data_IF_650191247736
#
_entry.id   IF_650191247736
#
_cell.length_a   1.000
_cell.length_b   1.000
_cell.length_c   1.000
_cell.angle_alpha   90.00
_cell.angle_beta   90.00
_cell.angle_gamma   90.00
#
_symmetry.space_group_name_H-M   'P 1'
#
loop_
_entity.id
_entity.type
_entity.pdbx_description
1 polymer ?
#
# COMPACT_ATOMS: atom_id res chain seq x y z
N UNK A 1 76.56 -28.04 13.07
CA UNK A 1 76.50 -28.50 11.75
C UNK A 1 75.13 -28.68 11.53
N UNK A 2 74.89 -27.49 10.51
CA UNK A 2 73.98 -27.71 9.50
C UNK A 2 72.74 -28.17 9.69
N UNK A 3 71.54 -27.36 9.12
CA UNK A 3 71.67 -26.47 8.15
C UNK A 3 69.55 -25.92 7.93
N UNK A 4 69.40 -24.82 7.62
CA UNK A 4 68.21 -24.47 7.87
C UNK A 4 67.36 -24.75 7.51
N UNK A 5 66.41 -25.26 6.78
CA UNK A 5 65.16 -25.07 5.65
C UNK A 5 64.27 -23.60 5.53
N UNK A 6 64.63 -23.60 4.13
CA UNK A 6 63.64 -22.46 3.44
C UNK A 6 62.36 -22.67 3.29
N UNK A 7 61.33 -21.99 3.42
CA UNK A 7 59.97 -21.55 3.33
C UNK A 7 59.71 -21.10 1.76
N UNK A 8 59.13 -21.94 1.17
CA UNK A 8 58.87 -21.10 -0.59
C UNK A 8 57.20 -21.31 -0.54
N UNK A 9 57.05 -19.61 -0.35
CA UNK A 9 55.91 -18.85 -0.65
C UNK A 9 55.23 -18.94 -2.08
N UNK A 10 53.51 -19.50 -1.92
CA UNK A 10 52.65 -19.49 -3.13
C UNK A 10 52.25 -17.70 -3.47
N UNK A 11 52.51 -17.14 -4.65
CA UNK A 11 51.92 -15.74 -4.92
C UNK A 11 50.42 -16.20 -5.39
N UNK A 12 49.61 -15.70 -5.09
CA UNK A 12 48.23 -15.44 -5.59
C UNK A 12 48.75 -14.30 -6.87
N UNK A 13 47.37 -14.42 -7.85
CA UNK A 13 48.03 -13.67 -9.11
C UNK A 13 46.46 -12.43 -8.89
N UNK A 14 47.61 -10.96 -9.02
CA UNK A 14 46.95 -9.93 -9.00
C UNK A 14 45.75 -9.95 -10.48
N UNK A 15 44.67 -8.80 -9.63
CA UNK A 15 43.67 -8.76 -10.03
C UNK A 15 43.32 -7.17 -11.01
N UNK A 16 43.71 -7.01 -12.35
CA UNK A 16 43.27 -6.23 -12.98
C UNK A 16 41.76 -5.35 -12.79
N UNK A 17 42.06 -4.12 -13.07
CA UNK A 17 40.86 -3.40 -12.75
C UNK A 17 40.07 -3.44 -13.92
N UNK A 18 38.74 -3.14 -13.94
CA UNK A 18 37.18 -3.52 -15.09
C UNK A 18 37.87 -1.18 -15.44
N UNK A 19 37.48 -1.59 -16.57
CA UNK A 19 37.52 -0.41 -17.76
C UNK A 19 35.96 -0.74 -18.27
N UNK A 20 35.06 0.75 -18.20
CA UNK A 20 33.99 0.85 -19.21
C UNK A 20 34.45 0.24 -20.48
N UNK A 21 33.71 -0.63 -21.48
CA UNK A 21 33.97 -0.34 -23.00
C UNK A 21 32.42 -0.07 -22.84
N UNK A 22 32.22 1.06 -23.80
CA UNK A 22 30.98 1.02 -24.73
C UNK A 22 31.01 0.58 -26.15
N UNK A 23 29.52 0.24 -26.03
CA UNK A 23 29.92 -1.13 -27.59
C UNK A 23 29.06 -0.19 -28.72
N UNK A 24 30.01 0.21 -29.18
CA UNK A 24 30.43 0.75 -30.89
C UNK A 24 29.33 -0.48 -31.60
N UNK A 25 28.20 0.11 -32.09
CA UNK A 25 27.91 -1.27 -33.09
C UNK A 25 28.22 -0.93 -34.60
N UNK A 26 28.88 -1.75 -34.92
CA UNK A 26 29.96 -2.12 -36.03
C UNK A 26 29.07 -2.08 -37.22
N UNK A 27 29.47 -1.58 -38.43
CA UNK A 27 29.31 -1.15 -39.88
C UNK A 27 29.42 -2.44 -40.33
N UNK A 28 28.06 -2.98 -41.08
CA UNK A 28 28.54 -4.01 -41.88
C UNK A 28 28.04 -3.44 -43.44
N UNK A 29 28.86 -3.04 -44.41
CA UNK A 29 29.06 -2.95 -45.42
C UNK A 29 28.51 -4.08 -46.38
N UNK A 30 26.80 -3.61 -46.98
CA UNK A 30 26.68 -3.94 -47.86
C UNK A 30 27.01 -3.85 -49.16
N UNK A 31 27.34 -4.20 -50.25
CA UNK A 31 27.33 -3.99 -51.92
C UNK A 31 25.88 -3.80 -52.69
N UNK A 32 26.32 -2.63 -53.42
CA UNK A 32 24.36 -1.96 -53.79
C UNK A 32 24.25 -2.68 -55.57
N UNK A 33 22.99 -3.29 -55.11
CA UNK A 33 22.53 -3.85 -56.66
C UNK A 33 21.44 -2.73 -57.06
N UNK A 34 20.90 -2.81 -58.06
CA UNK A 34 19.96 -1.63 -58.79
C UNK A 34 18.47 -1.32 -58.61
N UNK A 35 18.30 -0.33 -57.94
CA UNK A 35 17.15 0.60 -58.88
C UNK A 35 15.89 -0.34 -58.40
N UNK A 36 15.28 -0.63 -57.48
CA UNK A 36 13.68 -0.88 -56.58
C UNK A 36 13.85 0.20 -55.21
N UNK A 37 13.32 1.51 -55.87
CA UNK A 37 13.02 2.28 -55.18
C UNK A 37 11.81 1.09 -53.95
N UNK A 38 12.11 1.40 -52.91
CA UNK A 38 11.06 1.28 -51.38
C UNK A 38 11.05 3.03 -51.60
N UNK A 39 9.48 3.18 -51.47
CA UNK A 39 9.04 4.33 -51.06
C UNK A 39 9.90 4.76 -49.93
N UNK A 40 9.78 5.91 -49.81
CA UNK A 40 9.94 6.76 -48.10
C UNK A 40 9.20 6.74 -47.19
N UNK A 41 9.27 5.00 -46.66
CA UNK A 41 8.57 5.07 -45.66
C UNK A 41 9.82 5.85 -44.52
N UNK A 42 9.21 7.13 -44.50
CA UNK A 42 9.88 8.23 -43.75
C UNK A 42 9.73 7.70 -42.06
N UNK A 43 10.59 7.24 -41.43
CA UNK A 43 11.76 6.40 -40.35
C UNK A 43 10.90 7.64 -39.14
N UNK A 44 9.30 7.66 -38.98
CA UNK A 44 9.09 8.70 -38.09
C UNK A 44 9.64 8.90 -36.59
N UNK A 45 10.15 10.34 -37.13
CA UNK A 45 11.06 10.20 -35.48
C UNK A 45 10.48 10.73 -34.24
N UNK A 46 11.24 10.16 -33.29
CA UNK A 46 10.24 9.91 -31.62
C UNK A 46 9.81 11.28 -31.35
N UNK A 47 10.00 12.15 -31.72
CA UNK A 47 9.32 13.22 -31.63
C UNK A 47 7.75 13.03 -32.53
N UNK A 48 7.87 12.99 -33.70
CA UNK A 48 7.36 13.30 -34.50
C UNK A 48 5.65 12.43 -34.68
N UNK A 49 6.15 10.69 -33.64
CA UNK A 49 5.36 10.10 -33.06
C UNK A 49 4.45 10.47 -32.10
N UNK A 50 4.90 11.13 -30.95
CA UNK A 50 5.13 11.91 -29.86
C UNK A 50 3.92 12.82 -30.11
N UNK A 51 4.15 13.64 -31.51
CA UNK A 51 3.13 14.57 -31.81
C UNK A 51 2.20 14.63 -32.56
N UNK A 52 1.93 13.17 -33.45
CA UNK A 52 1.23 12.15 -34.12
C UNK A 52 0.07 11.85 -32.58
N UNK A 53 0.88 11.21 -31.79
CA UNK A 53 -0.17 10.32 -30.79
C UNK A 53 -0.93 11.53 -30.15
N UNK A 54 -0.27 12.97 -29.93
CA UNK A 54 -1.12 14.10 -28.96
C UNK A 54 -1.85 14.70 -29.64
N UNK A 55 -1.43 14.87 -30.97
CA UNK A 55 -2.87 15.16 -32.09
C UNK A 55 -4.19 14.69 -31.75
N UNK A 56 -3.51 12.94 -32.01
CA UNK A 56 -4.93 12.51 -32.24
C UNK A 56 -5.28 11.86 -30.75
N UNK A 57 -4.86 12.67 -29.68
CA UNK A 57 -5.72 12.39 -28.12
C UNK A 57 -6.27 13.51 -28.43
N UNK A 58 -5.68 14.54 -28.42
CA UNK A 58 -6.64 15.96 -28.72
C UNK A 58 -8.54 15.75 -29.51
N UNK A 59 -8.02 14.97 -30.50
CA UNK A 59 -9.24 15.40 -31.32
C UNK A 59 -10.21 14.30 -30.93
N UNK A 60 -9.73 12.51 -29.85
CA UNK A 60 -10.42 11.76 -29.43
C UNK A 60 -11.00 12.26 -28.05
N UNK A 61 -10.52 13.37 -27.59
CA UNK A 61 -11.12 14.70 -26.09
C UNK A 61 -11.88 15.08 -26.59
N UNK A 62 -11.99 15.77 -27.68
CA UNK A 62 -12.75 16.63 -29.02
C UNK A 62 -14.28 15.77 -29.08
N UNK A 63 -14.12 14.55 -29.75
CA UNK A 63 -15.11 13.51 -30.14
C UNK A 63 -15.96 13.51 -28.98
N UNK A 64 -14.94 13.04 -28.09
CA UNK A 64 -16.32 12.63 -26.64
C UNK A 64 -16.45 13.93 -26.30
N UNK A 65 -16.26 14.84 -25.82
CA UNK A 65 -16.94 16.26 -25.38
C UNK A 65 -17.94 16.77 -26.45
N UNK A 66 -17.66 16.49 -27.66
CA UNK A 66 -19.10 16.77 -28.56
C UNK A 66 -20.12 15.60 -28.69
N UNK A 67 -19.55 14.55 -28.67
CA UNK A 67 -20.73 13.86 -28.32
C UNK A 67 -21.42 13.85 -27.05
N UNK A 68 -20.43 14.62 -25.95
CA UNK A 68 -21.60 14.70 -24.76
C UNK A 68 -22.13 15.88 -24.40
N UNK A 69 -21.94 16.79 -25.19
CA UNK A 69 -22.66 18.01 -25.36
C UNK A 69 -24.20 18.18 -25.86
N UNK A 70 -24.41 17.36 -26.71
CA UNK A 70 -25.38 17.06 -28.39
C UNK A 70 -25.40 18.40 -28.44
N UNK A 71 -24.42 19.64 -28.86
CA UNK A 71 -24.38 20.67 -29.52
C UNK A 71 -22.67 20.65 -29.88
N UNK A 72 -22.55 20.99 -31.53
CA UNK A 72 -21.26 20.75 -31.65
C UNK A 72 -20.64 21.56 -31.77
N UNK A 73 -20.08 22.55 -30.44
CA UNK A 73 -19.44 23.56 -30.61
C UNK A 73 -18.68 23.04 -29.09
N UNK A 74 -17.77 22.59 -29.43
CA UNK A 74 -16.93 22.02 -28.08
C UNK A 74 -15.67 23.50 -27.75
N UNK A 75 -16.08 24.12 -26.48
CA UNK A 75 -14.79 24.97 -26.55
C UNK A 75 -13.60 24.62 -26.00
N UNK A 76 -12.83 25.16 -26.61
CA UNK A 76 -10.96 24.67 -26.32
C UNK A 76 -10.72 24.89 -24.88
N UNK A 77 -11.48 25.72 -24.19
CA UNK A 77 -11.89 25.89 -22.80
C UNK A 77 -11.71 25.01 -21.80
N UNK A 78 -12.93 23.86 -22.31
CA UNK A 78 -13.54 22.30 -22.00
C UNK A 78 -12.62 21.54 -21.97
N UNK A 79 -11.76 21.80 -23.61
CA UNK A 79 -10.58 20.36 -23.71
C UNK A 79 -9.61 20.60 -22.84
N UNK A 80 -9.04 22.18 -22.61
CA UNK A 80 -8.03 22.25 -22.10
C UNK A 80 -8.30 22.12 -20.19
N UNK A 81 -9.67 22.07 -19.92
CA UNK A 81 -10.02 21.44 -18.30
C UNK A 81 -10.13 20.18 -18.32
N UNK A 82 -10.10 19.69 -19.25
CA UNK A 82 -10.06 18.16 -19.56
C UNK A 82 -8.96 17.47 -19.36
N UNK A 83 -7.98 18.23 -20.14
CA UNK A 83 -6.58 17.83 -20.07
C UNK A 83 -5.46 18.17 -18.97
N UNK A 84 -5.96 18.98 -18.23
CA UNK A 84 -5.68 19.40 -16.86
C UNK A 84 -5.61 18.78 -16.03
N UNK A 85 -6.84 18.18 -15.66
CA UNK A 85 -7.86 16.86 -15.20
C UNK A 85 -6.78 15.63 -15.40
N UNK A 86 -6.90 14.89 -16.58
CA UNK A 86 -6.23 13.94 -17.12
C UNK A 86 -4.92 14.10 -16.74
N UNK A 87 -4.18 14.96 -16.51
CA UNK A 87 -2.70 14.96 -16.50
C UNK A 87 -2.51 15.69 -14.66
N UNK A 88 -3.53 15.81 -14.19
CA UNK A 88 -3.60 16.28 -12.46
C UNK A 88 -4.20 14.54 -12.35
N UNK A 89 -4.29 13.58 -12.77
CA UNK A 89 -5.08 12.36 -12.17
C UNK A 89 -3.78 11.46 -12.74
N UNK A 90 -2.99 11.06 -13.95
CA UNK A 90 -1.56 10.94 -14.10
C UNK A 90 -0.90 11.12 -13.13
N UNK A 91 -0.44 12.31 -12.69
CA UNK A 91 0.01 12.56 -11.39
C UNK A 91 -0.29 12.38 -9.95
N UNK A 92 -1.49 11.78 -9.78
CA UNK A 92 -2.20 11.09 -8.47
C UNK A 92 -2.43 12.55 -7.78
N UNK A 93 -2.46 13.82 -8.19
CA UNK A 93 -3.09 15.01 -8.01
C UNK A 93 -4.26 15.93 -8.06
N UNK A 94 -4.74 14.92 -8.97
CA UNK A 94 -6.52 15.27 -8.98
C UNK A 94 -6.72 14.98 -8.01
N UNK A 95 -7.77 16.67 -7.15
CA UNK A 95 -8.51 16.11 -6.20
C UNK A 95 -10.28 16.08 -6.76
N UNK A 96 -11.24 14.79 -5.76
CA UNK A 96 -12.42 15.02 -6.19
C UNK A 96 -13.39 15.38 -5.30
N UNK A 97 -14.39 16.09 -5.33
CA UNK A 97 -15.31 15.98 -4.47
C UNK A 97 -16.42 15.07 -4.57
N UNK A 98 -16.62 13.76 -4.28
CA UNK A 98 -17.53 13.29 -3.62
C UNK A 98 -18.19 12.73 -2.82
N UNK A 99 -18.09 12.95 -1.51
CA UNK A 99 -18.62 12.83 -0.56
C UNK A 99 -20.56 13.11 -0.55
N UNK A 100 -20.83 14.09 -1.03
CA UNK A 100 -22.13 14.02 -1.29
C UNK A 100 -22.70 13.31 -2.12
N UNK A 101 -22.13 12.57 -2.76
CA UNK A 101 -22.76 11.64 -3.57
C UNK A 101 -22.88 10.55 -3.09
N UNK A 102 -22.47 10.21 -1.94
CA UNK A 102 -23.15 8.94 -0.49
C UNK A 102 -23.85 9.30 -0.15
N UNK A 103 -25.03 8.13 0.00
CA UNK A 103 -26.35 8.54 0.77
C UNK A 103 -25.77 7.38 1.81
N UNK A 104 -25.32 6.70 2.19
CA UNK A 104 -25.59 5.64 3.01
C UNK A 104 -24.53 4.53 2.80
N UNK A 105 -24.43 3.30 3.59
CA UNK A 105 -24.12 1.85 3.40
C UNK A 105 -25.25 1.24 3.40
N UNK A 106 -24.97 0.04 2.58
CA UNK A 106 -25.79 -0.88 2.79
C UNK A 106 -25.74 -2.16 3.44
N UNK A 107 -26.21 -1.94 4.45
CA UNK A 107 -26.20 -3.02 6.45
C UNK A 107 -26.41 -4.01 5.97
N UNK A 108 -27.63 -4.61 5.04
CA UNK A 108 -27.71 -6.17 5.07
C UNK A 108 -27.25 -6.47 3.78
N UNK A 109 -26.80 -5.74 3.32
CA UNK A 109 -25.08 -6.84 2.41
C UNK A 109 -24.19 -6.72 2.03
N UNK A 110 -23.99 -6.29 3.77
CA UNK A 110 -22.53 -6.10 4.48
C UNK A 110 -21.92 -7.82 4.16
N UNK A 111 -20.83 -8.08 3.49
CA UNK A 111 -20.42 -9.28 3.52
C UNK A 111 -19.59 -9.41 4.41
N UNK A 112 -19.43 -10.69 5.27
CA UNK A 112 -19.06 -11.20 6.38
C UNK A 112 -17.58 -12.28 5.75
N UNK A 113 -16.41 -11.79 6.06
CA UNK A 113 -15.13 -13.28 5.29
C UNK A 113 -14.61 -13.44 6.96
N UNK A 114 -15.04 -15.22 7.30
CA UNK A 114 -14.48 -15.22 8.37
C UNK A 114 -13.68 -16.55 7.78
N UNK A 115 -12.18 -17.09 8.50
CA UNK A 115 -11.30 -18.19 8.04
C UNK A 115 -11.22 -18.54 9.36
N UNK A 116 -10.87 -20.08 9.62
CA UNK A 116 -10.91 -21.14 10.42
C UNK A 116 -9.06 -20.79 11.25
N UNK A 117 -8.31 -19.88 10.13
CA UNK A 117 -6.88 -19.55 10.70
C UNK A 117 -6.65 -18.29 11.01
N UNK A 118 -7.92 -17.84 10.99
CA UNK A 118 -8.11 -16.06 11.79
C UNK A 118 -9.04 -16.35 13.53
N UNK A 119 -8.09 -16.92 14.44
CA UNK A 119 -9.06 -17.03 15.59
C UNK A 119 -9.14 -16.17 16.35
N UNK A 120 -7.87 -15.12 16.40
CA UNK A 120 -7.20 -13.82 17.12
C UNK A 120 -7.76 -12.47 16.59
N UNK A 121 -8.02 -11.80 17.07
CA UNK A 121 -7.95 -10.50 16.34
C UNK A 121 -7.00 -10.09 15.30
N UNK A 122 -8.01 -9.77 14.07
CA UNK A 122 -7.33 -9.21 12.66
C UNK A 122 -6.96 -7.99 13.55
N UNK A 123 -5.57 -7.41 12.65
CA UNK A 123 -4.48 -6.57 13.04
C UNK A 123 -4.19 -5.34 12.36
N UNK A 124 -4.59 -5.75 10.88
CA UNK A 124 -4.06 -4.94 9.69
C UNK A 124 -4.63 -5.67 8.70
N UNK A 125 -4.52 -4.51 7.73
CA UNK A 125 -5.30 -4.72 6.65
C UNK A 125 -4.42 -4.09 5.39
N UNK A 126 -4.21 -5.01 3.89
CA UNK A 126 -3.80 -4.17 3.03
C UNK A 126 -4.77 -4.48 1.83
N UNK A 127 -5.13 -3.58 0.93
CA UNK A 127 -5.84 -3.73 -0.44
C UNK A 127 -4.84 -4.18 -1.48
N UNK A 128 -5.04 -4.82 -2.52
CA UNK A 128 -4.00 -5.12 -3.52
C UNK A 128 -4.67 -3.48 -4.46
N UNK A 129 -3.50 -2.70 -4.96
CA UNK A 129 -3.78 -2.03 -6.29
C UNK A 129 -5.21 -2.14 -7.11
N UNK A 130 -5.40 -3.44 -7.54
CA UNK A 130 -6.23 -3.77 -8.57
C UNK A 130 -7.52 -3.58 -8.11
N UNK A 131 -7.74 -3.71 -6.96
CA UNK A 131 -9.28 -4.60 -5.98
C UNK A 131 -9.58 -5.99 -6.23
N UNK A 132 -8.64 -6.44 -6.74
CA UNK A 132 -8.86 -8.07 -6.53
C UNK A 132 -8.94 -8.79 -5.48
N UNK A 133 -7.69 -9.16 -4.61
CA UNK A 133 -7.41 -9.15 -3.47
C UNK A 133 -6.99 -8.06 -2.25
N UNK A 134 -7.30 -8.86 -1.07
CA UNK A 134 -7.34 -8.55 0.21
C UNK A 134 -6.44 -9.28 1.11
N UNK A 135 -5.52 -8.50 1.55
CA UNK A 135 -4.70 -9.29 2.82
C UNK A 135 -4.86 -8.64 3.87
N UNK A 136 -4.54 -9.81 4.92
CA UNK A 136 -5.32 -9.20 6.73
C UNK A 136 -4.30 -9.90 7.37
N UNK A 137 -4.20 -9.92 8.28
CA UNK A 137 -3.04 -10.02 9.31
C UNK A 137 -3.70 -10.05 10.90
N UNK A 138 -3.21 -11.17 11.30
CA UNK A 138 -3.83 -11.99 12.94
C UNK A 138 -2.84 -11.63 14.17
N UNK A 139 -3.49 -11.62 15.26
CA UNK A 139 -2.95 -12.17 16.26
C UNK A 139 -2.18 -13.14 16.54
N UNK A 140 -3.19 -14.36 15.64
CA UNK A 140 -2.62 -16.02 15.59
C UNK A 140 -0.81 -15.53 14.70
N UNK A 141 -0.78 -14.87 14.28
CA UNK A 141 0.45 -14.81 13.15
C UNK A 141 0.32 -15.27 12.02
N UNK A 142 -0.81 -15.59 10.94
CA UNK A 142 -1.32 -16.09 10.12
C UNK A 142 -1.90 -14.95 9.08
N UNK A 143 -1.27 -15.01 7.80
CA UNK A 143 -2.24 -13.83 6.85
C UNK A 143 -2.88 -14.80 5.83
N UNK A 144 -4.25 -14.47 5.85
CA UNK A 144 -5.07 -14.75 4.32
C UNK A 144 -5.12 -13.74 3.56
N UNK A 145 -5.24 -14.25 2.28
CA UNK A 145 -5.36 -13.77 1.06
C UNK A 145 -6.73 -14.11 1.01
N UNK A 146 -7.80 -13.00 0.69
CA UNK A 146 -9.16 -12.75 0.48
C UNK A 146 -9.50 -12.32 -1.08
N UNK A 147 -9.66 -13.24 -1.46
CA UNK A 147 -10.39 -12.55 -3.52
C UNK A 147 -11.89 -11.92 -3.02
N UNK A 148 -11.44 -10.56 -3.64
CA UNK A 148 -12.54 -9.68 -3.13
C UNK A 148 -14.04 -10.01 -4.17
N UNK A 149 -14.18 -10.49 -5.59
CA UNK A 149 -14.90 -10.70 -6.23
C UNK A 149 -15.90 -12.05 -5.97
N UNK A 150 -14.60 -13.30 -5.50
CA UNK A 150 -15.56 -14.00 -4.75
C UNK A 150 -15.96 -14.08 -3.59
N UNK A 151 -15.33 -13.33 -2.98
CA UNK A 151 -15.75 -13.05 -1.15
C UNK A 151 -15.45 -14.03 -0.39
N UNK A 152 -14.26 -14.87 -1.06
CA UNK A 152 -13.80 -16.00 -0.24
C UNK A 152 -12.01 -16.07 -0.27
N UNK A 153 -11.58 -16.65 0.95
CA UNK A 153 -10.34 -17.03 0.85
C UNK A 153 -9.88 -18.11 -0.33
N UNK A 154 -8.64 -17.42 -0.45
CA UNK A 154 -7.74 -17.96 -1.36
C UNK A 154 -6.55 -18.43 -0.86
N UNK A 155 -5.99 -17.76 -0.39
CA UNK A 155 -4.74 -18.32 0.24
C UNK A 155 -4.05 -18.12 1.35
N UNK A 156 -3.35 -19.13 2.16
CA UNK A 156 -2.76 -18.33 3.38
C UNK A 156 -1.17 -18.80 3.69
N UNK A 157 -1.01 -17.67 4.52
CA UNK A 157 0.51 -17.99 4.62
C UNK A 157 0.48 -18.57 6.34
N UNK A 158 0.68 -19.37 6.70
CA UNK A 158 0.75 -19.80 8.40
C UNK A 158 2.08 -19.74 9.05
N UNK A 159 1.95 -19.21 10.24
CA UNK A 159 2.61 -19.21 11.26
C UNK A 159 3.63 -20.79 11.22
N UNK A 160 4.83 -19.93 10.96
CA UNK A 160 6.10 -21.17 11.29
C UNK A 160 6.23 -21.52 12.60
N UNK A 161 5.83 -23.09 12.86
CA UNK A 161 6.84 -22.88 14.05
C UNK A 161 8.00 -23.55 14.83
N UNK A 162 8.88 -23.77 14.91
CA UNK A 162 10.22 -23.91 15.71
C UNK A 162 10.70 -24.62 14.56
N UNK A 163 10.33 -24.79 13.04
CA UNK A 163 10.98 -25.63 12.38
C UNK A 163 11.87 -24.77 11.64
N UNK A 164 12.99 -24.97 10.67
CA UNK A 164 13.72 -24.36 9.77
C UNK A 164 13.18 -23.60 8.68
N UNK A 165 11.94 -23.42 8.68
CA UNK A 165 11.58 -22.95 7.39
C UNK A 165 11.32 -21.62 7.51
N UNK A 166 11.85 -20.88 6.46
CA UNK A 166 11.48 -19.31 6.13
C UNK A 166 9.75 -18.82 6.72
N UNK A 167 9.65 -17.95 7.61
CA UNK A 167 8.19 -17.70 7.78
C UNK A 167 7.87 -16.68 9.32
N UNK A 168 6.91 -16.63 9.77
CA UNK A 168 6.83 -15.63 10.87
C UNK A 168 6.22 -16.98 11.51
N UNK A 169 6.58 -15.97 13.09
CA UNK A 169 6.57 -17.00 14.12
C UNK A 169 5.93 -16.29 15.17
N UNK A 170 5.71 -14.75 15.11
CA UNK A 170 4.83 -13.88 15.94
C UNK A 170 3.67 -12.83 15.03
N UNK A 171 3.57 -12.13 16.24
CA UNK A 171 1.93 -11.44 15.68
C UNK A 171 2.28 -10.90 14.56
N UNK A 172 1.11 -10.52 13.47
CA UNK A 172 1.23 -9.28 12.61
C UNK A 172 0.93 -8.00 12.61
N UNK A 173 1.33 -6.91 12.74
CA UNK A 173 1.04 -5.77 13.28
C UNK A 173 0.71 -4.97 11.62
N UNK A 174 1.17 -4.67 10.81
CA UNK A 174 1.70 -3.91 9.52
C UNK A 174 1.37 -4.67 8.33
N UNK A 175 0.95 -4.41 7.29
CA UNK A 175 0.57 -5.25 6.07
C UNK A 175 0.64 -4.04 4.58
N UNK A 176 1.77 -4.03 3.57
CA UNK A 176 2.17 -3.54 2.90
C UNK A 176 1.21 -4.19 1.39
N UNK A 177 1.33 -3.32 0.31
CA UNK A 177 0.83 -4.01 -0.74
C UNK A 177 1.81 -3.21 -1.91
N UNK A 178 2.78 -3.36 -2.75
CA UNK A 178 3.21 -2.69 -3.86
C UNK A 178 2.16 -2.46 -4.98
N UNK A 179 2.85 -0.71 -5.54
CA UNK A 179 1.71 -0.41 -6.55
C UNK A 179 1.87 -1.39 -7.65
N UNK A 180 2.59 -2.09 -7.90
CA UNK A 180 2.26 -2.64 -9.28
C UNK A 180 1.54 -3.88 -9.00
N UNK A 181 1.12 -4.58 -7.64
CA UNK A 181 0.70 -5.95 -7.31
C UNK A 181 2.15 -7.10 -7.61
N UNK A 182 3.01 -6.78 -7.86
CA UNK A 182 3.69 -8.05 -8.10
C UNK A 182 4.82 -8.61 -6.66
N UNK A 183 5.09 -7.09 -5.97
CA UNK A 183 5.69 -7.61 -4.49
C UNK A 183 4.46 -7.16 -3.40
N UNK A 184 4.51 -8.21 -2.38
CA UNK A 184 3.81 -8.17 -0.93
C UNK A 184 4.80 -7.83 -0.18
N UNK A 185 5.39 -6.55 0.54
CA UNK A 185 6.20 -6.72 1.64
C UNK A 185 5.12 -7.14 2.90
N UNK A 186 5.51 -7.52 3.94
CA UNK A 186 5.05 -8.42 4.58
C UNK A 186 5.77 -8.03 6.01
N UNK A 187 5.71 -6.74 6.90
CA UNK A 187 5.91 -6.79 7.73
C UNK A 187 5.30 -7.59 9.02
N UNK A 188 5.96 -8.86 9.31
CA UNK A 188 5.87 -9.45 10.62
C UNK A 188 6.78 -9.08 11.33
N UNK A 189 6.60 -8.46 12.41
CA UNK A 189 7.63 -8.22 13.86
C UNK A 189 6.09 -7.95 14.74
N UNK A 190 6.52 -9.10 15.53
CA UNK A 190 6.87 -9.16 17.27
C UNK A 190 6.47 -8.10 17.82
N UNK A 191 4.95 -7.93 18.65
CA UNK A 191 5.08 -7.54 19.92
C UNK A 191 4.76 -8.68 21.17
N UNK A 192 5.38 -9.15 21.88
CA UNK A 192 4.91 -8.84 23.30
C UNK A 192 6.61 -8.20 23.94
N UNK A 193 6.34 -7.66 24.92
CA UNK A 193 7.02 -7.06 25.93
C UNK A 193 6.94 -8.22 26.90
N UNK A 194 8.25 -8.80 27.20
CA UNK A 194 8.58 -8.99 28.82
C UNK A 194 9.98 -9.18 28.27
N UNK A 195 10.72 -8.92 30.04
CA UNK A 195 11.87 -8.71 29.79
C UNK A 195 12.83 -10.14 29.79
N UNK A 196 14.34 -9.99 29.12
CA UNK A 196 14.94 -10.39 28.44
C UNK A 196 15.30 -10.76 26.78
N UNK A 197 15.62 -10.02 26.22
CA UNK A 197 16.92 -10.00 25.16
C UNK A 197 17.78 -11.15 26.08
N UNK A 198 17.16 -12.34 26.01
CA UNK A 198 18.04 -13.76 26.31
C UNK A 198 18.54 -14.55 25.51
N UNK A 199 18.85 -14.00 23.73
CA UNK A 199 19.29 -14.79 22.84
C UNK A 199 18.73 -14.08 21.70
N UNK A 200 20.04 -13.53 21.01
CA UNK A 200 19.59 -12.55 19.89
C UNK A 200 18.55 -12.79 18.66
N UNK A 201 17.11 -12.71 19.24
CA UNK A 201 16.01 -12.97 18.10
C UNK A 201 16.21 -11.61 17.12
N UNK A 202 16.60 -11.92 16.02
CA UNK A 202 16.46 -10.96 15.10
C UNK A 202 14.78 -10.14 14.88
N UNK A 203 14.86 -8.92 14.67
CA UNK A 203 13.38 -8.20 13.75
C UNK A 203 13.84 -7.54 12.89
N UNK A 204 12.96 -8.82 11.94
CA UNK A 204 12.68 -9.09 10.27
C UNK A 204 11.68 -8.54 9.72
N UNK A 205 12.19 -7.78 8.74
CA UNK A 205 10.97 -7.77 7.53
C UNK A 205 10.59 -8.37 6.46
N UNK A 206 9.54 -9.57 6.65
CA UNK A 206 9.69 -9.94 5.10
C UNK A 206 8.99 -9.72 4.23
N UNK A 207 9.69 -10.09 3.19
CA UNK A 207 9.55 -10.07 1.49
C UNK A 207 8.61 -10.97 1.07
N UNK A 208 7.74 -11.15 0.33
CA UNK A 208 6.85 -12.14 -0.30
C UNK A 208 6.32 -11.73 -1.21
N UNK A 209 6.47 -12.23 -2.54
CA UNK A 209 5.52 -12.37 -3.61
C UNK A 209 4.49 -12.36 -4.07
N UNK A 210 3.22 -10.91 -4.23
CA UNK A 210 1.91 -11.12 -4.04
C UNK A 210 0.93 -12.42 -5.08
N UNK A 211 1.72 -12.92 -5.71
CA UNK A 211 0.77 -13.89 -6.84
C UNK A 211 0.62 -15.17 -6.40
N UNK A 212 2.08 -15.52 -5.98
CA UNK A 212 2.55 -17.06 -5.18
C UNK A 212 2.00 -17.32 -3.95
N UNK A 213 2.66 -16.15 -3.19
CA UNK A 213 2.62 -15.79 -1.57
C UNK A 213 4.18 -16.43 -1.30
N UNK A 214 4.56 -17.04 -2.13
CA UNK A 214 6.51 -17.43 -1.67
C UNK A 214 7.21 -16.78 -0.79
N UNK A 215 8.05 -16.92 0.30
CA UNK A 215 8.85 -15.77 0.63
C UNK A 215 9.68 -15.36 0.03
N UNK A 216 10.54 -14.08 -0.45
CA UNK A 216 11.33 -14.15 -1.58
C UNK A 216 12.57 -13.79 -0.05
N UNK A 217 12.49 -12.80 0.39
CA UNK A 217 13.40 -12.29 1.06
C UNK A 217 13.34 -11.50 2.29
N UNK A 218 14.32 -11.73 3.69
CA UNK A 218 14.12 -10.89 4.87
C UNK A 218 15.17 -9.89 4.95
N UNK A 219 14.85 -8.55 5.27
CA UNK A 219 15.36 -7.86 5.81
C UNK A 219 16.07 -7.37 7.12
N UNK A 220 17.42 -7.35 7.33
CA UNK A 220 17.42 -7.43 8.77
C UNK A 220 18.29 -6.16 9.18
N UNK A 221 18.44 -5.49 10.36
CA UNK A 221 18.88 -4.23 10.83
C UNK A 221 17.77 -3.66 11.71
N UNK A 222 16.73 -3.65 11.66
CA UNK A 222 15.94 -2.81 12.94
C UNK A 222 16.78 -3.24 14.63
N UNK A 223 16.70 -2.57 15.75
CA UNK A 223 17.19 -3.19 16.86
C UNK A 223 15.72 -2.98 17.49
N UNK A 224 14.88 -2.78 17.00
CA UNK A 224 13.37 -2.44 17.66
C UNK A 224 12.08 -2.99 17.16
N UNK A 225 10.87 -3.15 17.63
CA UNK A 225 9.79 -3.50 17.42
C UNK A 225 9.14 -2.74 16.03
N UNK A 226 9.36 -3.02 14.79
CA UNK A 226 8.18 -2.41 13.26
C UNK A 226 7.30 -1.93 13.56
N UNK A 227 6.72 -0.71 13.65
CA UNK A 227 5.67 -0.35 13.84
C UNK A 227 4.73 -0.20 13.07
N UNK A 228 5.12 0.39 11.75
CA UNK A 228 4.60 0.90 10.24
C UNK A 228 5.22 0.33 9.32
N UNK A 229 4.88 -0.35 8.04
CA UNK A 229 5.27 0.06 6.93
C UNK A 229 4.26 1.31 5.88
N UNK A 230 5.32 1.55 4.73
CA UNK A 230 4.48 2.02 3.45
C UNK A 230 5.39 1.89 2.40
N UNK A 231 4.75 1.88 1.51
CA UNK A 231 5.66 1.63 0.19
C UNK A 231 5.24 3.33 -0.66
N UNK A 232 6.29 3.65 -0.94
CA UNK A 232 6.22 4.40 -2.44
C UNK A 232 5.43 4.35 -3.20
N UNK A 233 4.41 5.30 -3.58
CA UNK A 233 3.58 5.17 -4.50
C UNK A 233 4.90 5.15 -5.87
N UNK A 234 4.23 4.04 -6.91
CA UNK A 234 4.55 3.69 -8.41
C UNK A 234 6.36 3.44 -8.52
N UNK A 235 6.84 3.23 -6.96
CA UNK A 235 8.21 2.37 -6.92
C UNK A 235 7.74 0.98 -5.84
N UNK A 236 9.41 0.49 -6.18
CA UNK A 236 9.62 -0.92 -5.27
C UNK A 236 10.24 -0.08 -4.00
N UNK A 237 10.26 0.90 -3.44
CA UNK A 237 10.85 1.35 -2.10
C UNK A 237 10.16 1.09 -1.20
N UNK A 238 10.65 0.56 -0.16
CA UNK A 238 9.59 0.32 1.16
C UNK A 238 10.04 1.19 2.15
N UNK A 239 9.52 1.68 2.99
CA UNK A 239 9.82 2.51 4.08
C UNK A 239 9.09 1.66 5.43
N UNK A 240 10.01 1.43 6.07
CA UNK A 240 9.66 0.53 7.64
C UNK A 240 10.63 1.86 9.06
N UNK A 241 8.96 1.99 9.55
CA UNK A 241 8.74 2.94 10.93
C UNK A 241 9.33 2.07 12.15
N UNK A 242 10.20 1.73 12.99
CA UNK A 242 10.02 1.08 14.25
C UNK A 242 10.43 1.84 15.50
N UNK A 243 9.90 1.27 16.87
CA UNK A 243 10.58 1.94 17.72
C UNK A 243 12.10 1.87 18.34
N UNK A 244 13.06 1.55 17.56
CA UNK A 244 14.30 2.24 17.92
C UNK A 244 14.27 3.66 17.13
N UNK A 245 13.43 4.29 16.74
CA UNK A 245 13.26 5.53 16.55
C UNK A 245 14.54 5.84 15.30
N UNK A 246 14.45 4.47 14.13
CA UNK A 246 14.43 5.14 13.10
C UNK A 246 13.29 4.56 12.17
N UNK A 247 13.39 5.02 10.99
CA UNK A 247 12.58 4.78 9.71
C UNK A 247 13.79 4.46 8.62
N UNK A 248 13.80 3.31 8.20
CA UNK A 248 14.25 2.35 7.17
C UNK A 248 13.79 2.30 5.76
N UNK A 249 14.46 2.69 4.63
CA UNK A 249 14.04 2.38 3.26
C UNK A 249 14.91 1.16 2.50
N UNK A 250 14.10 0.97 2.19
CA UNK A 250 14.52 -0.58 1.44
C UNK A 250 14.26 -0.29 -0.31
N UNK A 251 14.94 -1.11 -0.87
CA UNK A 251 15.02 -1.41 -2.72
C UNK A 251 14.29 -2.73 -2.68
N UNK A 252 13.13 -3.54 -3.42
CA UNK A 252 13.14 -4.47 -3.08
C UNK A 252 13.07 -4.99 -4.64
N UNK A 253 13.73 -4.38 -5.56
CA UNK A 253 14.25 -4.36 -6.89
C UNK A 253 15.49 -5.53 -6.82
N UNK A 254 16.41 -4.56 -5.75
CA UNK A 254 17.82 -4.83 -5.47
C UNK A 254 17.93 -5.83 -4.31
N UNK A 255 16.98 -5.96 -3.30
CA UNK A 255 16.17 -6.85 -2.11
C UNK A 255 17.57 -5.71 -1.04
N UNK A 256 18.25 -4.88 -1.21
CA UNK A 256 18.83 -4.20 -0.84
C UNK A 256 18.55 -2.83 0.37
N UNK A 257 19.46 -2.73 1.47
CA UNK A 257 19.18 -1.53 2.32
C UNK A 257 19.74 -0.37 1.62
N UNK A 258 18.85 0.59 1.56
CA UNK A 258 19.31 2.06 0.90
C UNK A 258 19.72 2.81 2.48
N UNK A 259 18.98 3.20 3.24
CA UNK A 259 19.09 4.31 4.15
C UNK A 259 18.47 4.11 5.65
N UNK A 260 19.15 4.83 6.59
CA UNK A 260 18.11 4.43 7.92
C UNK A 260 18.11 6.32 8.55
N UNK A 261 17.06 6.48 8.06
CA UNK A 261 16.36 7.88 8.48
C UNK A 261 16.07 8.13 10.13
N UNK A 262 16.96 8.96 10.99
CA UNK A 262 16.42 9.38 12.77
C UNK A 262 15.41 10.75 12.16
N UNK A 263 14.18 11.00 12.30
CA UNK A 263 13.65 11.90 12.67
C UNK A 263 13.24 12.88 11.67
N UNK A 264 12.33 12.58 10.60
CA UNK A 264 11.97 13.41 9.79
C UNK A 264 10.58 13.97 10.39
N UNK A 265 10.80 15.24 10.32
CA UNK A 265 9.72 16.24 10.41
C UNK A 265 8.94 16.74 8.65
N UNK A 266 7.70 15.95 8.67
CA UNK A 266 7.13 16.18 7.33
C UNK A 266 6.06 17.85 7.62
N UNK A 267 6.69 19.23 6.96
CA UNK A 267 5.39 20.05 7.06
C UNK A 267 4.79 19.83 5.66
N UNK A 268 3.55 19.98 5.77
CA UNK A 268 2.48 19.81 4.57
C UNK A 268 2.10 21.52 4.87
N UNK A 269 2.47 22.76 5.23
CA UNK A 269 2.24 24.28 5.56
C UNK A 269 2.36 24.50 6.79
N UNK A 270 1.61 23.78 7.72
CA UNK A 270 1.14 24.35 9.10
C UNK A 270 1.75 23.36 10.19
N UNK A 271 1.98 24.17 11.58
CA UNK A 271 2.12 23.50 12.83
C UNK A 271 0.96 23.47 13.69
N UNK A 272 -0.36 23.97 13.29
CA UNK A 272 -0.90 23.94 14.19
C UNK A 272 -2.58 22.72 13.30
N UNK A 273 -2.79 21.67 13.60
CA UNK A 273 -3.91 20.92 13.21
C UNK A 273 -4.91 22.01 12.17
N UNK A 274 -5.22 21.64 10.96
CA UNK A 274 -6.41 22.37 10.30
C UNK A 274 -7.88 22.54 10.85
N UNK A 275 -7.74 21.60 11.18
CA UNK A 275 -9.21 20.97 11.77
C UNK A 275 -9.36 19.84 13.42
N UNK A 276 -9.62 20.05 14.21
CA UNK A 276 -9.89 18.88 15.15
C UNK A 276 -11.37 18.62 15.56
N UNK A 277 -11.95 17.38 15.46
CA UNK A 277 -13.03 17.42 15.70
C UNK A 277 -13.33 16.02 17.42
N UNK A 278 -13.22 16.89 18.43
CA UNK A 278 -12.79 16.38 19.66
C UNK A 278 -14.27 15.20 20.11
N UNK A 279 -13.75 14.26 20.58
CA UNK A 279 -15.06 12.92 21.01
C UNK A 279 -15.61 12.32 19.49
N UNK A 280 -14.50 12.19 18.64
CA UNK A 280 -15.22 11.63 17.04
C UNK A 280 -16.17 10.60 17.22
N UNK A 281 -15.73 9.77 18.10
CA UNK A 281 -16.80 8.32 18.78
C UNK A 281 -17.16 8.77 19.81
N UNK A 282 -17.66 10.21 20.75
CA UNK A 282 -18.17 9.87 21.78
C UNK A 282 -17.53 9.31 22.80
N UNK A 283 -18.24 9.48 24.06
CA UNK A 283 -17.48 8.35 25.56
C UNK A 283 -17.84 7.49 25.26
N UNK A 284 -17.13 6.43 25.98
CA UNK A 284 -17.43 4.95 26.35
C UNK A 284 -18.44 4.65 27.91
N UNK A 285 -19.54 4.11 27.20
CA UNK A 285 -20.40 3.78 28.81
C UNK A 285 -19.64 3.45 29.81
N UNK A 286 -18.54 2.87 30.00
CA UNK A 286 -17.88 1.72 30.98
C UNK A 286 -17.72 3.02 31.31
N UNK A 287 -16.77 3.93 31.01
CA UNK A 287 -15.84 4.75 32.74
C UNK A 287 -16.18 6.34 32.13
N UNK A 288 -17.29 6.46 30.79
CA UNK A 288 -17.03 7.69 30.73
C UNK A 288 -15.74 8.29 29.57
N UNK A 289 -14.89 7.68 29.45
CA UNK A 289 -13.65 8.11 28.78
C UNK A 289 -13.77 8.48 27.22
N UNK A 290 -13.59 9.22 26.82
CA UNK A 290 -13.47 9.57 25.29
C UNK A 290 -13.22 7.90 24.60
N UNK A 291 -13.42 7.73 23.71
CA UNK A 291 -13.64 6.00 23.06
C UNK A 291 -12.68 6.73 21.92
N UNK A 292 -11.86 5.33 22.12
CA UNK A 292 -10.43 5.91 21.07
C UNK A 292 -10.60 5.22 19.50
N UNK A 293 -10.17 6.26 18.46
CA UNK A 293 -10.00 6.40 17.52
C UNK A 293 -8.97 5.06 16.76
N UNK A 294 -9.20 3.49 16.73
CA UNK A 294 -8.94 2.68 16.65
C UNK A 294 -7.97 2.47 15.45
N UNK A 295 -8.87 2.90 13.84
CA UNK A 295 -8.73 2.64 12.39
C UNK A 295 -8.79 3.88 11.73
N UNK A 296 -8.59 4.56 10.85
CA UNK A 296 -8.80 6.15 9.89
C UNK A 296 -8.59 5.06 8.49
N UNK A 297 -9.57 5.29 7.62
CA UNK A 297 -9.28 5.17 6.22
C UNK A 297 -9.60 6.32 5.31
N UNK A 298 -8.88 7.73 4.31
CA UNK A 298 -9.43 7.94 3.51
C UNK A 298 -9.51 7.65 2.20
N UNK A 299 -10.58 8.31 1.61
CA UNK A 299 -10.70 7.16 0.20
C UNK A 299 -9.73 8.53 -0.67
N UNK A 300 -8.79 7.63 -1.70
CA UNK A 300 -7.66 8.77 -2.10
C UNK A 300 -7.76 9.49 -3.14
N UNK A 301 -7.27 11.18 -2.82
CA UNK A 301 -7.43 12.21 -3.42
C UNK A 301 -8.84 12.75 -3.42
N UNK A 302 -9.98 12.37 -2.18
CA UNK A 302 -11.11 12.72 -2.69
C UNK A 302 -11.06 13.84 -0.65
N UNK A 303 -12.42 14.10 -0.66
CA UNK A 303 -13.23 14.63 0.59
C UNK A 303 -13.64 13.35 1.61
N UNK A 304 -13.65 12.02 1.13
CA UNK A 304 -14.47 11.27 2.42
C UNK A 304 -12.86 10.45 2.87
N UNK A 305 -13.55 10.30 4.37
CA UNK A 305 -12.98 10.06 4.98
C UNK A 305 -13.68 9.45 6.36
N UNK A 306 -13.14 7.73 6.48
CA UNK A 306 -13.90 7.02 7.57
C UNK A 306 -12.66 7.11 8.91
N UNK A 307 -13.63 6.80 10.26
CA UNK A 307 -12.97 6.47 11.21
C UNK A 307 -13.77 5.22 12.03
N UNK A 308 -12.73 4.23 12.68
CA UNK A 308 -13.12 2.99 13.47
C UNK A 308 -12.94 3.14 14.30
N UNK A 309 -13.86 2.80 15.59
CA UNK A 309 -13.50 2.58 17.42
C UNK A 309 -13.96 1.49 17.74
N UNK A 310 -13.84 1.39 18.62
CA UNK A 310 -14.29 0.14 20.23
C UNK A 310 -16.29 0.54 20.10
N UNK A 311 -16.20 1.40 19.93
CA UNK A 311 -17.93 1.72 20.33
C UNK A 311 -18.82 1.24 19.60
N UNK A 312 -18.38 0.35 18.42
CA UNK A 312 -19.45 -0.30 17.60
C UNK A 312 -19.95 0.39 16.27
N UNK A 313 -19.57 2.11 16.29
CA UNK A 313 -19.72 2.64 15.32
C UNK A 313 -18.41 2.31 13.85
N UNK A 314 -18.51 2.55 12.93
CA UNK A 314 -17.67 2.91 11.43
C UNK A 314 -18.48 4.31 11.18
N UNK A 315 -17.58 5.89 11.08
CA UNK A 315 -18.38 6.90 11.21
C UNK A 315 -17.57 7.60 9.87
N UNK A 316 -18.54 7.86 8.70
CA UNK A 316 -17.56 8.46 7.44
C UNK A 316 -17.72 10.32 7.88
N UNK A 317 -17.17 10.50 7.13
CA UNK A 317 -16.96 12.20 7.11
C UNK A 317 -16.22 12.96 6.17
N UNK A 318 -17.10 14.06 5.56
CA UNK A 318 -16.52 14.74 4.42
C UNK A 318 -15.73 15.98 4.97
N UNK A 319 -14.36 16.26 4.28
CA UNK A 319 -13.84 17.49 4.46
C UNK A 319 -13.97 18.13 3.48
N UNK A 320 -14.47 19.23 4.40
CA UNK A 320 -14.67 20.99 3.25
C UNK A 320 -13.78 21.44 3.71
N UNK A 321 -14.35 22.69 2.79
CA UNK A 321 -13.23 23.81 2.73
C UNK A 321 -11.83 23.91 2.65
N UNK A 322 -11.66 22.83 1.75
CA UNK A 322 -10.44 22.60 1.18
C UNK A 322 -9.14 22.06 2.38
N UNK A 323 -10.21 20.87 3.24
CA UNK A 323 -9.97 20.08 4.35
C UNK A 323 -10.00 20.84 5.57
N UNK A 324 -10.42 21.96 5.91
CA UNK A 324 -10.40 22.27 7.19
C UNK A 324 -11.36 21.97 8.21
N UNK A 325 -12.49 21.77 7.72
CA UNK A 325 -13.92 21.36 8.47
C UNK A 325 -14.45 19.86 7.93
N UNK A 326 -14.11 18.73 9.03
CA UNK A 326 -14.69 17.55 8.89
C UNK A 326 -15.93 17.44 9.29
N UNK A 327 -17.14 17.22 8.44
CA UNK A 327 -18.58 17.19 8.46
C UNK A 327 -18.87 15.79 8.76
N UNK A 328 -19.70 15.59 10.00
CA UNK A 328 -20.09 13.76 9.89
C UNK A 328 -21.03 14.00 8.46
N UNK A 329 -21.05 12.21 7.67
CA UNK A 329 -21.92 12.42 6.73
C UNK A 329 -22.96 11.24 7.39
N UNK A 330 -22.41 9.78 7.69
CA UNK A 330 -23.33 8.83 8.77
C UNK A 330 -22.61 7.75 9.11
N UNK A 331 -23.27 6.74 9.74
CA UNK A 331 -22.19 5.97 10.27
C UNK A 331 -22.81 4.16 10.34
N UNK A 332 -22.00 3.06 10.20
CA UNK A 332 -22.44 2.15 10.42
C UNK A 332 -21.89 1.20 11.43
N UNK A 333 -23.38 0.57 11.81
CA UNK A 333 -23.01 0.09 12.91
C UNK A 333 -22.29 -1.58 12.79
N UNK A 334 -21.10 -2.28 13.46
CA UNK A 334 -20.32 -2.82 13.44
C UNK A 334 -19.90 -3.14 14.92
N UNK A 335 -20.24 -4.83 15.38
CA UNK A 335 -20.08 -4.67 16.60
C UNK A 335 -18.25 -5.67 16.56
N UNK A 336 -17.61 -4.76 17.70
CA UNK A 336 -16.27 -4.67 18.05
C UNK A 336 -15.26 -3.96 17.87
N UNK A 337 -14.25 -4.05 17.61
CA UNK A 337 -13.14 -3.29 17.62
C UNK A 337 -12.66 -3.00 16.04
N UNK A 338 -12.98 -1.93 15.32
CA UNK A 338 -12.48 -1.66 14.22
C UNK A 338 -11.18 -1.64 14.03
N UNK A 339 -10.45 -2.66 14.05
CA UNK A 339 -8.96 -2.77 14.13
C UNK A 339 -7.98 -1.81 13.08
N UNK A 340 -8.51 -2.09 11.35
CA UNK A 340 -8.06 -1.90 10.07
C UNK A 340 -9.28 -1.45 9.16
N UNK A 341 -9.05 -0.80 8.32
CA UNK A 341 -10.22 0.19 7.49
C UNK A 341 -9.26 0.60 6.08
N UNK A 342 -9.81 0.29 4.97
CA UNK A 342 -9.61 0.50 4.25
C UNK A 342 -10.38 0.60 2.75
N UNK A 343 -10.71 2.19 2.18
CA UNK A 343 -11.68 1.84 0.99
C UNK A 343 -10.67 1.42 -0.49
N UNK A 344 -11.95 1.04 -1.27
CA UNK A 344 -11.66 0.01 -2.74
C UNK A 344 -11.31 1.28 -3.56
N UNK A 345 -10.82 1.08 -4.56
CA UNK A 345 -10.15 2.23 -5.92
C UNK A 345 -11.53 2.56 -6.47
N UNK A 346 -12.29 2.29 -6.39
CA UNK A 346 -13.90 2.38 -6.91
C UNK A 346 -14.53 3.32 -5.85
N UNK A 347 -13.85 3.55 -5.17
CA UNK A 347 -15.27 3.73 -3.61
C UNK A 347 -16.26 3.24 -3.40
N UNK A 348 -16.46 1.84 -4.24
CA UNK A 348 -18.10 0.96 -3.61
C UNK A 348 -17.88 0.63 -2.72
N UNK A 349 -17.16 0.29 -2.07
CA UNK A 349 -17.01 -0.52 -1.02
C UNK A 349 -15.95 -0.26 0.36
N UNK A 350 -16.24 -0.32 1.50
CA UNK A 350 -15.61 0.24 2.03
C UNK A 350 -14.70 -0.74 3.34
N UNK A 351 -13.74 -1.43 3.36
CA UNK A 351 -13.33 -2.88 3.92
C UNK A 351 -13.23 -2.50 5.75
N UNK A 352 -13.49 -2.90 6.50
CA UNK A 352 -13.51 -3.32 7.96
C UNK A 352 -12.89 -4.44 8.49
N UNK A 353 -11.90 -4.70 9.37
CA UNK A 353 -10.96 -5.47 9.85
C UNK A 353 -11.32 -5.45 11.32
N UNK A 354 -12.27 -6.46 12.05
CA UNK A 354 -13.18 -6.35 13.36
C UNK A 354 -12.34 -7.23 14.08
N UNK A 355 -12.25 -6.67 15.51
CA UNK A 355 -11.62 -7.81 16.27
C UNK A 355 -12.68 -7.83 17.91
N UNK A 356 -12.47 -8.81 18.42
CA UNK A 356 -13.09 -8.83 19.79
C UNK A 356 -12.06 -7.98 20.64
N UNK A 357 -11.02 -7.40 20.24
CA UNK A 357 -9.75 -6.87 20.95
C UNK A 357 -9.25 -6.06 20.05
N UNK A 358 -8.45 -5.09 21.27
CA UNK A 358 -7.54 -4.18 20.05
C UNK A 358 -6.54 -4.70 19.97
N UNK A 359 -5.38 -3.94 18.48
CA UNK A 359 -4.97 -4.88 18.08
C UNK A 359 -3.23 -4.93 18.53
N UNK A 360 -3.48 -3.68 19.68
CA UNK A 360 -1.97 -3.94 20.43
C UNK A 360 -2.11 -4.93 21.28
N UNK A 361 -2.74 -4.68 21.67
CA UNK A 361 -2.94 -5.50 23.33
C UNK A 361 -4.47 -6.18 23.77
N UNK A 362 -4.39 -6.43 25.00
CA UNK A 362 -5.63 -7.52 25.30
C UNK A 362 -6.13 -6.19 26.41
N UNK A 363 -6.28 -4.80 26.63
CA UNK A 363 -6.91 -4.67 27.54
C UNK A 363 -8.43 -4.34 27.66
N UNK A 364 -9.31 -4.75 27.17
CA UNK A 364 -10.75 -4.79 27.10
C UNK A 364 -11.25 -5.51 26.01
N UNK A 365 -12.02 -6.63 26.19
CA UNK A 365 -12.57 -7.83 25.21
C UNK A 365 -14.52 -7.45 24.94
N UNK A 366 -14.37 -7.39 23.72
CA UNK A 366 -15.98 -7.57 23.65
C UNK A 366 -16.39 -8.76 23.13
N UNK A 367 -17.70 -9.71 23.86
CA UNK A 367 -17.58 -11.20 23.74
C UNK A 367 -18.30 -11.04 23.05
N UNK A 368 -19.84 -10.09 21.86
CA UNK A 368 -20.62 -9.66 21.50
C UNK A 368 -20.03 -10.06 19.95
N UNK A 369 -18.76 -9.73 19.46
CA UNK A 369 -17.67 -9.47 18.75
C UNK A 369 -17.21 -10.54 17.85
N UNK A 370 -16.94 -11.07 16.76
CA UNK A 370 -16.42 -11.64 16.32
C UNK A 370 -14.99 -11.33 15.40
N UNK A 371 -14.32 -11.71 15.38
CA UNK A 371 -13.08 -11.91 14.24
C UNK A 371 -13.54 -11.96 12.61
N UNK A 372 -13.68 -10.87 12.50
CA UNK A 372 -13.18 -11.12 10.74
C UNK A 372 -13.23 -9.49 10.02
N UNK A 373 -13.67 -10.19 8.32
CA UNK A 373 -13.57 -9.11 8.11
C UNK A 373 -14.82 -8.90 7.78
N UNK A 374 -15.70 -7.27 7.33
CA UNK A 374 -16.75 -7.09 6.86
C UNK A 374 -16.39 -5.80 5.29
N UNK A 375 -17.21 -6.47 4.34
CA UNK A 375 -16.94 -6.10 3.21
C UNK A 375 -18.62 -5.00 3.13
N UNK A 376 -18.28 -3.69 3.45
CA UNK A 376 -19.49 -2.33 3.31
C UNK A 376 -19.79 -2.07 2.04
N UNK A 377 -20.39 -2.50 1.22
CA UNK A 377 -21.04 -1.46 0.04
C UNK A 377 -21.70 -0.16 0.49
N UNK A 378 -20.96 0.84 -0.29
CA UNK A 378 -21.21 2.36 0.30
C UNK A 378 -22.63 2.47 -0.81
N UNK A 379 -23.67 3.32 -0.31
CA UNK A 379 -24.58 3.50 -1.74
C UNK A 379 -24.30 5.04 -2.30
N UNK A 380 -24.34 4.65 -3.53
CA UNK A 380 -24.08 5.99 -4.37
C UNK A 380 -25.26 6.75 -4.72
N UNK A 381 -25.62 7.74 -4.48
CA UNK A 381 -27.02 8.51 -5.22
C UNK A 381 -26.57 8.52 -6.70
#
# INVERSE_FOLDING_TARGET
MRSAGVKKGTIPPERKPRLDEELDSEDEDVIPGPDVEPEEDSRETTQEKRLRLAKLYLSEIEQQESERLDSGAVDRATVAQRLKENVLEQSGRLRRTVADNYSGADTPNIAILRCKQHKLAITCMALSPDDKFLYSGSKDCNIVQWCLTKKQKERCILAVGKRKTPGHNKSILCLAVSSDSRFLSILVTTYYSSLQVSGGEELLVHVWKADTLDHLHCFKGHKGPVTGLCFQRGSHTLFSSSRDRSVKIWNLDEMSYIETLQLCLWGSMKKKPLCVVPNAHGLSQDNGEPNWVCSIAAYVNTDLVASGSSDGHIRLWKCENGFKTLTPLFQVTVAGFVNALSFTSDGGHLVAGVGQEHRLGRWWRRPDARNSILIIPLMKT
#
